data_IF_122735509210
#
_entry.id   IF_122735509210
#
_cell.length_a   1.000
_cell.length_b   1.000
_cell.length_c   1.000
_cell.angle_alpha   90.00
_cell.angle_beta   90.00
_cell.angle_gamma   90.00
#
_symmetry.space_group_name_H-M   'P 1'
#
loop_
_entity.id
_entity.type
_entity.pdbx_description
1 polymer ?
#
# COMPACT_ATOMS: atom_id res chain seq x y z
N UNK A 1 -5.82 11.27 -1.78
CA UNK A 1 -4.75 10.53 -0.86
C UNK A 1 -4.70 10.27 0.62
N UNK A 2 -5.21 10.76 1.35
CA UNK A 2 -5.45 10.73 2.96
C UNK A 2 -6.31 9.89 3.48
N UNK A 3 -7.53 9.47 2.82
CA UNK A 3 -8.45 8.51 2.52
C UNK A 3 -7.58 7.22 2.40
N UNK A 4 -6.69 7.06 1.15
CA UNK A 4 -5.92 5.74 0.90
C UNK A 4 -5.20 6.03 1.99
N UNK A 5 -4.16 6.52 2.46
CA UNK A 5 -3.54 6.30 3.21
C UNK A 5 -4.23 5.80 5.08
N UNK A 6 -4.89 6.23 5.21
CA UNK A 6 -5.75 5.97 6.08
C UNK A 6 -6.32 4.48 6.41
N UNK A 7 -6.45 3.94 5.40
CA UNK A 7 -7.17 2.70 5.43
C UNK A 7 -5.82 1.84 5.38
N UNK A 8 -5.02 2.19 4.76
CA UNK A 8 -3.30 1.38 4.90
C UNK A 8 -3.05 1.82 6.37
N UNK A 9 -3.09 2.53 7.31
CA UNK A 9 -2.82 2.85 9.12
C UNK A 9 -3.88 2.08 9.51
N UNK A 10 -4.94 2.10 8.86
CA UNK A 10 -6.30 1.29 9.90
C UNK A 10 -5.99 -0.24 10.29
N UNK A 11 -5.27 -1.40 9.27
CA UNK A 11 -5.34 -2.53 9.87
C UNK A 11 -3.59 -2.77 9.11
N UNK A 12 -2.92 -3.50 10.09
CA UNK A 12 -1.33 -4.60 10.04
C UNK A 12 -2.00 -4.95 8.39
N UNK A 13 -1.65 -4.19 7.55
CA UNK A 13 -1.30 -5.28 5.92
C UNK A 13 -0.38 -5.95 6.36
N UNK A 14 -0.41 -7.70 6.02
CA UNK A 14 0.76 -7.81 6.45
C UNK A 14 1.65 -7.89 5.42
N UNK A 15 2.87 -8.18 5.62
CA UNK A 15 4.18 -8.23 4.50
C UNK A 15 4.17 -6.79 4.42
N UNK A 16 3.97 -6.03 5.16
CA UNK A 16 4.06 -4.52 4.83
C UNK A 16 4.58 -3.59 6.02
N UNK A 17 5.95 -3.37 5.87
CA UNK A 17 6.99 -2.60 7.13
C UNK A 17 6.10 -1.09 7.64
N UNK A 18 5.90 -0.90 6.22
CA UNK A 18 5.22 1.14 6.74
C UNK A 18 5.03 1.54 5.06
N UNK A 19 4.06 2.61 5.28
CA UNK A 19 4.00 3.65 4.17
C UNK A 19 4.48 5.21 4.24
N UNK A 20 4.71 5.85 3.52
CA UNK A 20 5.00 7.02 3.67
C UNK A 20 4.06 7.55 2.58
N UNK A 21 2.68 8.47 3.13
CA UNK A 21 2.17 9.25 1.93
C UNK A 21 2.49 10.66 1.60
N UNK A 22 2.47 11.08 0.49
CA UNK A 22 2.83 12.22 0.63
C UNK A 22 1.65 12.55 -0.45
N UNK A 23 1.39 14.17 -1.11
CA UNK A 23 -0.01 14.86 -1.56
C UNK A 23 -0.94 13.54 -2.96
N UNK A 24 -0.07 13.32 -3.75
CA UNK A 24 -0.60 12.45 -4.86
C UNK A 24 -0.05 11.11 -4.85
N UNK A 25 0.80 10.92 -3.91
CA UNK A 25 1.86 9.60 -4.36
C UNK A 25 2.44 8.75 -3.11
N UNK A 26 2.16 7.35 -2.50
CA UNK A 26 2.29 6.92 -1.22
C UNK A 26 3.09 5.58 -1.93
N UNK A 27 4.53 5.80 -0.67
CA UNK A 27 5.68 4.99 -1.21
C UNK A 27 5.39 3.71 -0.19
N UNK A 28 5.57 2.26 -0.06
CA UNK A 28 4.74 1.39 0.72
C UNK A 28 6.35 0.41 0.53
N UNK A 29 6.43 0.25 2.02
CA UNK A 29 7.87 -0.52 1.83
C UNK A 29 7.57 -2.33 2.44
N UNK A 30 7.50 -3.02 2.03
CA UNK A 30 7.14 -4.38 1.87
C UNK A 30 8.65 -5.39 2.67
N UNK A 31 8.13 -6.42 3.53
CA UNK A 31 9.32 -7.50 3.89
C UNK A 31 9.71 -7.66 2.92
N UNK A 32 9.59 -8.58 1.57
CA UNK A 32 10.34 -9.18 0.20
C UNK A 32 9.61 -8.52 -0.88
N UNK A 33 10.13 -8.64 -1.97
CA UNK A 33 10.04 -8.45 -3.30
C UNK A 33 8.90 -9.20 -3.71
N UNK A 34 8.68 -10.16 -3.29
CA UNK A 34 7.19 -10.93 -3.87
C UNK A 34 5.87 -10.47 -2.99
N UNK A 35 5.68 -9.75 -1.98
CA UNK A 35 4.89 -9.08 -1.00
C UNK A 35 4.87 -7.66 -1.56
N UNK A 36 6.07 -7.20 -2.23
CA UNK A 36 5.88 -5.83 -3.20
C UNK A 36 5.36 -6.09 -4.31
N UNK A 37 5.24 -7.60 -5.11
CA UNK A 37 4.68 -7.48 -6.49
C UNK A 37 3.32 -7.68 -5.92
N UNK A 38 2.98 -8.88 -5.32
CA UNK A 38 1.33 -8.86 -4.65
C UNK A 38 0.56 -7.50 -4.75
N UNK A 39 1.35 -6.67 -3.52
CA UNK A 39 0.74 -5.41 -3.24
C UNK A 39 0.37 -4.71 -4.46
N UNK A 40 1.06 -4.37 -4.81
CA UNK A 40 1.46 -3.98 -6.06
C UNK A 40 0.46 -4.93 -7.28
N UNK A 41 0.05 -5.56 -7.50
CA UNK A 41 -1.04 -5.96 -8.20
C UNK A 41 -2.52 -5.71 -7.46
N UNK A 42 -2.59 -5.92 -6.17
CA UNK A 42 -3.76 -6.00 -5.41
C UNK A 42 -4.12 -4.72 -5.94
N UNK A 43 -3.38 -3.19 -5.37
CA UNK A 43 -3.44 -1.83 -5.68
C UNK A 43 -4.60 -1.59 -6.92
N UNK A 44 -3.69 -2.17 -8.29
CA UNK A 44 -4.10 -2.01 -9.42
C UNK A 44 -5.96 -2.05 -9.42
N UNK A 45 -5.78 -3.41 -9.05
CA UNK A 45 -7.10 -4.05 -8.82
C UNK A 45 -8.13 -3.63 -8.20
N UNK A 46 -7.14 -2.77 -7.13
CA UNK A 46 -8.92 -1.82 -6.37
C UNK A 46 -9.17 -0.62 -7.27
N UNK A 47 -8.03 -0.14 -7.67
CA UNK A 47 -8.22 1.31 -8.82
C UNK A 47 -8.33 1.05 -10.18
N UNK A 48 -8.84 -0.03 -10.10
CA UNK A 48 -9.79 -0.64 -11.82
C UNK A 48 -11.00 -0.92 -11.42
N UNK A 49 -11.49 -0.37 -10.41
CA UNK A 49 -13.12 -0.74 -9.67
C UNK A 49 -13.27 0.78 -9.70
#
# INVERSE_FOLDING_TARGET
>A
AQYVASVIDRQPLKGILGSVAGDDTVLMVCVSNEEAEDRANWMLSVASR
#
